data_IF_085791950907
#
_entry.id   IF_085791950907
#
_cell.length_a   1.000
_cell.length_b   1.000
_cell.length_c   1.000
_cell.angle_alpha   90.00
_cell.angle_beta   90.00
_cell.angle_gamma   90.00
#
_symmetry.space_group_name_H-M   'P 1'
#
loop_
_entity.id
_entity.type
_entity.pdbx_description
1 polymer ?
#
# COMPACT_ATOMS: atom_id res chain seq x y z
N UNK A 1 7.79 24.01 9.45
CA UNK A 1 6.95 22.69 9.05
C UNK A 1 7.98 21.66 9.29
N UNK A 2 7.54 20.84 10.25
CA UNK A 2 8.27 19.88 10.18
C UNK A 2 8.23 18.63 9.43
N UNK A 3 9.19 17.89 8.45
CA UNK A 3 8.57 16.86 7.34
C UNK A 3 9.49 15.97 7.66
N UNK A 4 9.54 15.33 8.89
CA UNK A 4 10.55 14.28 9.18
C UNK A 4 9.97 13.42 9.41
N UNK A 5 8.38 13.15 9.19
CA UNK A 5 7.73 12.13 8.85
C UNK A 5 7.36 11.73 7.29
N UNK A 6 7.42 13.28 6.31
CA UNK A 6 7.18 12.79 4.86
C UNK A 6 8.76 11.95 3.91
N UNK A 7 7.83 10.95 2.94
CA UNK A 7 9.53 10.62 2.33
C UNK A 7 9.74 11.33 1.48
N UNK A 8 10.90 12.16 1.60
CA UNK A 8 11.87 13.19 0.75
C UNK A 8 12.58 12.83 0.72
N UNK A 9 13.13 12.83 -0.57
CA UNK A 9 14.57 12.55 -1.27
C UNK A 9 14.96 14.58 -1.37
N UNK A 10 16.52 14.53 -0.87
CA UNK A 10 17.03 16.01 -1.16
C UNK A 10 18.28 15.64 -2.55
N UNK A 11 18.52 16.96 -3.30
CA UNK A 11 19.25 16.89 -4.52
C UNK A 11 20.31 17.88 -3.66
N UNK A 12 21.56 17.60 -3.65
CA UNK A 12 22.89 18.60 -3.31
C UNK A 12 23.61 18.90 -5.07
N UNK A 13 24.20 19.83 -4.86
CA UNK A 13 24.21 20.82 -6.12
C UNK A 13 25.63 20.66 -6.37
N UNK A 14 26.42 20.32 -4.49
CA UNK A 14 28.00 20.50 -4.71
C UNK A 14 28.32 19.14 -3.38
N UNK A 15 28.78 19.54 -2.52
CA UNK A 15 29.14 18.77 -1.41
C UNK A 15 28.60 19.01 -0.14
N UNK A 16 27.71 19.50 -0.22
CA UNK A 16 26.79 20.53 1.50
C UNK A 16 26.41 19.25 1.71
N UNK A 17 26.21 18.14 1.58
CA UNK A 17 25.78 17.02 2.63
C UNK A 17 27.29 16.20 2.88
N UNK A 18 27.70 16.49 4.09
CA UNK A 18 29.12 15.88 4.87
C UNK A 18 30.54 16.18 3.79
N UNK A 19 30.63 17.25 3.40
CA UNK A 19 31.57 17.48 2.55
C UNK A 19 32.11 16.54 1.41
N UNK A 20 31.19 15.29 0.75
CA UNK A 20 30.75 14.70 0.09
C UNK A 20 30.53 14.68 -1.33
N UNK A 21 30.83 15.12 -2.43
CA UNK A 21 30.63 15.20 -3.94
C UNK A 21 30.05 14.13 -4.19
N UNK A 22 30.11 13.27 -3.94
CA UNK A 22 28.90 11.92 -4.24
C UNK A 22 27.86 11.52 -3.70
N UNK A 23 27.31 12.62 -2.95
CA UNK A 23 26.37 12.62 -2.40
C UNK A 23 24.66 13.22 -2.92
N UNK A 24 25.05 13.53 -3.78
CA UNK A 24 24.23 14.37 -4.85
C UNK A 24 22.08 14.27 -4.70
N UNK A 25 21.95 12.60 -4.73
CA UNK A 25 20.72 12.77 -4.35
C UNK A 25 20.95 11.68 -2.46
N UNK A 26 20.17 11.89 -1.82
CA UNK A 26 20.03 11.52 -0.42
C UNK A 26 18.45 11.00 -0.23
N UNK A 27 17.66 10.03 -0.38
CA UNK A 27 16.64 9.96 0.55
C UNK A 27 16.77 10.19 2.21
N UNK A 28 15.81 10.70 3.38
CA UNK A 28 15.21 10.65 4.32
C UNK A 28 14.74 9.16 4.66
N UNK A 29 14.83 8.45 5.96
CA UNK A 29 14.37 7.08 6.48
C UNK A 29 13.26 7.08 5.92
N UNK A 30 12.20 8.23 6.15
CA UNK A 30 10.40 7.79 5.41
C UNK A 30 11.15 7.63 3.88
N UNK A 31 11.38 8.08 3.06
CA UNK A 31 11.73 7.78 1.80
C UNK A 31 12.53 6.67 1.50
N UNK A 32 13.66 6.13 1.96
CA UNK A 32 13.99 4.96 2.03
C UNK A 32 13.52 3.39 2.18
N UNK A 33 12.42 3.85 3.39
CA UNK A 33 11.82 2.58 3.57
C UNK A 33 10.29 3.03 2.75
N UNK A 34 9.89 3.63 1.96
CA UNK A 34 9.18 3.61 0.68
C UNK A 34 9.68 3.27 -0.31
N UNK A 35 10.81 3.65 -0.52
CA UNK A 35 11.18 3.05 -2.14
C UNK A 35 11.67 1.59 -2.01
N UNK A 36 11.88 0.93 -0.83
CA UNK A 36 12.28 -0.32 -0.58
C UNK A 36 10.92 -0.94 -0.74
N UNK A 37 9.55 -0.22 -0.20
CA UNK A 37 8.50 -1.25 -0.52
C UNK A 37 7.92 -0.97 -2.14
N UNK A 38 8.13 -0.09 -2.33
CA UNK A 38 8.10 -0.13 -3.99
C UNK A 38 8.67 -0.56 -5.05
N UNK A 39 10.17 -1.41 -4.43
CA UNK A 39 10.89 -2.47 -5.15
C UNK A 39 10.01 -3.56 -5.04
N UNK A 40 8.97 -3.78 -4.21
CA UNK A 40 8.39 -5.32 -3.93
C UNK A 40 9.00 -6.04 -3.04
N UNK A 41 9.30 -5.02 -2.26
CA UNK A 41 9.23 -5.51 -0.59
C UNK A 41 7.92 -5.33 0.69
N UNK A 42 7.26 -5.90 0.76
CA UNK A 42 5.91 -5.22 1.29
C UNK A 42 6.25 -4.66 2.45
N UNK A 43 6.87 -5.53 3.04
CA UNK A 43 7.64 -5.12 4.85
C UNK A 43 8.99 -4.84 5.39
N UNK A 44 9.10 -3.63 5.59
CA UNK A 44 10.50 -2.37 5.59
C UNK A 44 10.62 -2.20 6.98
N UNK A 45 11.34 -2.83 7.79
CA UNK A 45 11.87 -2.25 8.97
C UNK A 45 13.24 -1.49 9.09
N UNK A 46 13.61 0.01 9.38
CA UNK A 46 14.71 0.81 9.94
C UNK A 46 15.20 -0.42 10.94
N UNK A 47 16.36 -0.91 10.48
CA UNK A 47 17.34 -1.43 11.51
C UNK A 47 18.37 -0.30 12.30
N UNK A 48 19.01 0.81 11.67
CA UNK A 48 19.45 1.60 12.13
C UNK A 48 20.16 2.68 11.15
N UNK A 49 20.19 4.16 12.15
CA UNK A 49 20.65 5.19 11.30
C UNK A 49 21.72 5.48 11.86
N UNK A 50 23.24 5.41 11.29
CA UNK A 50 24.37 5.95 12.00
C UNK A 50 24.48 7.55 11.27
N UNK A 51 25.03 8.35 12.29
CA UNK A 51 25.75 9.37 11.97
C UNK A 51 24.49 10.65 11.27
N UNK A 52 23.20 10.11 11.59
CA UNK A 52 21.94 10.50 10.60
C UNK A 52 22.13 10.62 9.56
N UNK A 53 23.40 9.72 8.62
CA UNK A 53 23.40 10.46 7.36
C UNK A 53 23.28 8.88 6.58
N UNK A 54 23.03 8.01 7.15
CA UNK A 54 23.29 6.42 6.65
C UNK A 54 22.40 5.65 7.29
N UNK A 55 21.55 5.07 6.69
CA UNK A 55 20.42 4.22 6.96
C UNK A 55 20.14 2.54 6.55
N UNK A 56 20.78 1.24 7.66
CA UNK A 56 20.43 0.00 7.43
C UNK A 56 18.86 -0.19 7.14
N UNK A 57 18.38 -0.91 5.86
CA UNK A 57 17.01 -1.31 6.24
C UNK A 57 17.08 -2.43 6.00
N UNK A 58 16.12 -3.47 6.88
CA UNK A 58 15.75 -4.68 6.43
C UNK A 58 14.22 -5.22 5.83
N UNK A 59 14.27 -5.76 4.23
CA UNK A 59 12.92 -6.16 4.09
C UNK A 59 12.72 -7.50 3.74
N UNK A 60 11.43 -7.88 3.75
CA UNK A 60 10.87 -8.76 3.61
C UNK A 60 9.97 -9.04 2.40
N UNK A 61 10.05 -10.16 1.47
CA UNK A 61 9.04 -10.76 1.07
C UNK A 61 8.04 -11.70 1.71
N UNK A 62 6.75 -11.22 1.70
CA UNK A 62 5.73 -12.00 2.38
C UNK A 62 5.56 -13.49 1.74
N UNK A 63 4.60 -14.74 2.19
CA UNK A 63 4.30 -15.44 1.57
C UNK A 63 3.94 -15.27 -0.07
N UNK A 64 2.68 -14.33 0.17
CA UNK A 64 1.77 -13.93 -1.12
C UNK A 64 2.88 -13.25 -2.15
N UNK A 65 3.66 -12.12 -1.50
CA UNK A 65 4.32 -11.20 -2.16
C UNK A 65 5.32 -11.66 -2.62
N UNK A 66 5.74 -12.94 -2.98
CA UNK A 66 7.03 -13.54 -3.83
C UNK A 66 7.68 -12.75 -4.66
N UNK A 67 6.93 -12.87 -5.68
CA UNK A 67 6.89 -12.09 -6.78
C UNK A 67 6.93 -11.25 -7.57
N UNK A 68 7.55 -10.47 -8.50
CA UNK A 68 7.57 -9.15 -9.15
C UNK A 68 6.00 -8.81 -9.08
N UNK A 69 5.51 -7.42 -8.20
CA UNK A 69 3.95 -7.11 -8.22
C UNK A 69 3.72 -6.53 -9.76
N UNK A 70 2.79 -7.09 -10.12
CA UNK A 70 1.78 -6.62 -11.41
C UNK A 70 1.45 -5.36 -11.50
N UNK A 71 2.16 -4.02 -11.54
CA UNK A 71 1.27 -2.73 -11.57
C UNK A 71 1.13 -2.64 -12.87
N UNK A 72 0.99 -3.24 -13.83
CA UNK A 72 0.94 -2.73 -15.50
C UNK A 72 -0.35 -3.16 -16.09
N UNK A 73 -0.90 -4.61 -15.03
CA UNK A 73 -1.95 -5.31 -15.42
C UNK A 73 -3.26 -5.03 -14.35
N UNK A 74 -2.42 -4.95 -12.23
CA UNK A 74 -4.06 -4.65 -11.95
C UNK A 74 -3.99 -3.63 -11.22
N UNK A 75 -5.15 -3.19 -11.95
CA UNK A 75 -5.51 -1.52 -11.34
C UNK A 75 -6.67 -1.65 -9.84
N UNK A 76 -6.54 -0.79 -8.50
CA UNK A 76 -7.07 -1.10 -7.57
C UNK A 76 -7.12 0.15 -6.79
N UNK A 77 -8.42 0.79 -6.76
CA UNK A 77 -8.78 1.86 -6.12
C UNK A 77 -9.63 1.61 -5.04
N UNK A 78 -9.16 2.46 -4.30
CA UNK A 78 -9.89 2.40 -2.80
C UNK A 78 -10.49 3.76 -2.48
N UNK A 79 -12.11 3.53 -2.70
CA UNK A 79 -13.06 4.70 -2.68
C UNK A 79 -13.17 5.15 -1.09
N UNK A 80 -13.42 3.68 -0.45
CA UNK A 80 -13.31 4.31 1.38
C UNK A 80 -12.91 3.04 1.94
N UNK A 81 -11.88 4.01 3.17
CA UNK A 81 -12.27 5.02 3.15
C UNK A 81 -10.96 5.89 2.32
N UNK A 82 -11.33 7.22 2.33
CA UNK A 82 -10.24 8.53 1.54
C UNK A 82 -9.19 8.38 2.40
N UNK A 83 -8.29 8.90 1.98
CA UNK A 83 -6.77 8.82 2.87
C UNK A 83 -6.78 9.56 3.80
N UNK A 84 -5.95 9.44 4.75
CA UNK A 84 -6.37 10.03 6.37
C UNK A 84 -7.94 10.02 6.80
N UNK A 85 -8.83 9.19 6.41
CA UNK A 85 -9.76 9.51 6.85
C UNK A 85 -10.03 8.91 8.51
N UNK A 86 -10.84 9.76 9.30
CA UNK A 86 -11.27 9.42 10.60
C UNK A 86 -11.73 8.14 11.27
N UNK A 87 -11.69 7.35 11.34
CA UNK A 87 -12.07 5.90 11.73
C UNK A 87 -12.54 5.78 13.14
N UNK A 88 -13.88 4.97 13.56
CA UNK A 88 -14.18 4.96 14.40
C UNK A 88 -14.96 3.40 14.67
N UNK A 89 -15.17 2.38 15.17
CA UNK A 89 -16.20 0.92 15.37
C UNK A 89 -15.58 0.58 14.35
N UNK A 90 -17.11 -0.17 13.45
CA UNK A 90 -17.21 -0.63 12.33
C UNK A 90 -16.71 0.38 10.98
N UNK A 91 -16.08 -0.07 10.50
CA UNK A 91 -15.48 0.78 9.05
C UNK A 91 -15.94 0.16 7.57
N UNK A 92 -16.29 0.52 6.92
CA UNK A 92 -16.50 -0.05 5.54
C UNK A 92 -15.14 0.40 4.80
N UNK A 93 -14.87 -0.35 4.12
CA UNK A 93 -13.57 -0.68 3.43
C UNK A 93 -14.30 -0.68 1.83
N UNK A 94 -14.10 -0.29 0.89
CA UNK A 94 -14.74 -0.75 -0.52
C UNK A 94 -14.20 0.03 -1.61
N UNK A 95 -14.35 -0.83 -2.55
CA UNK A 95 -13.87 -0.25 -4.17
C UNK A 95 -13.84 -0.85 -5.21
N UNK A 96 -12.48 -0.99 -5.92
CA UNK A 96 -12.68 -1.41 -7.04
C UNK A 96 -11.40 -2.62 -7.66
N UNK A 97 -11.35 -3.76 -7.70
CA UNK A 97 -10.05 -4.20 -8.45
C UNK A 97 -10.27 -5.02 -9.93
N UNK A 98 -9.30 -4.76 -10.97
CA UNK A 98 -9.27 -5.02 -11.58
C UNK A 98 -8.05 -5.91 -12.42
N UNK A 99 -8.00 -6.95 -13.19
CA UNK A 99 -6.77 -7.37 -14.11
C UNK A 99 -7.34 -6.65 -15.43
N UNK A 100 -6.50 -5.80 -16.21
CA UNK A 100 -6.88 -5.35 -18.00
C UNK A 100 -6.23 -6.27 -18.72
N UNK A 101 -5.77 -7.37 -18.42
CA UNK A 101 -5.12 -8.32 -19.38
C UNK A 101 -5.94 -9.26 -19.38
N UNK A 102 -7.17 -9.85 -18.66
CA UNK A 102 -8.03 -11.03 -18.25
C UNK A 102 -8.95 -10.48 -17.35
N UNK A 103 -9.58 -9.67 -18.14
CA UNK A 103 -11.23 -9.07 -17.73
C UNK A 103 -12.32 -10.35 -17.33
N UNK A 104 -12.63 -9.43 -16.18
CA UNK A 104 -13.58 -11.18 -15.11
C UNK A 104 -13.29 -12.00 -14.26
N UNK A 105 -12.00 -12.46 -14.71
CA UNK A 105 -11.48 -13.58 -14.42
C UNK A 105 -9.98 -13.46 -13.45
N UNK A 106 -9.79 -12.05 -14.32
CA UNK A 106 -8.26 -12.06 -13.30
C UNK A 106 -7.94 -11.51 -12.24
N UNK A 107 -8.68 -11.44 -11.24
CA UNK A 107 -8.65 -11.56 -9.72
C UNK A 107 -9.28 -12.58 -8.95
N UNK A 108 -8.41 -12.77 -8.39
CA UNK A 108 -9.03 -14.41 -7.71
C UNK A 108 -9.27 -14.24 -6.24
N UNK A 109 -8.30 -13.19 -5.57
CA UNK A 109 -8.64 -12.49 -4.48
C UNK A 109 -8.25 -11.34 -3.69
N UNK A 110 -8.91 -11.20 -3.09
CA UNK A 110 -8.56 -9.69 -2.07
C UNK A 110 -8.43 -9.58 -0.67
N UNK A 111 -7.66 -9.37 -0.25
CA UNK A 111 -7.27 -9.04 1.26
C UNK A 111 -6.83 -8.70 2.17
N UNK A 112 -7.60 -7.73 2.72
CA UNK A 112 -7.26 -6.49 3.75
C UNK A 112 -6.07 -6.82 4.85
N UNK A 113 -5.01 -5.63 5.11
CA UNK A 113 -4.29 -5.89 5.93
C UNK A 113 -4.53 -4.06 7.25
N UNK A 114 -3.52 -4.69 7.79
CA UNK A 114 -3.94 -3.48 8.52
C UNK A 114 -2.31 -3.23 8.68
N UNK A 115 -1.08 -2.69 8.87
CA UNK A 115 0.25 -1.60 9.04
C UNK A 115 1.34 -2.82 8.20
N UNK A 116 0.77 -3.92 8.26
CA UNK A 116 1.78 -4.77 7.83
C UNK A 116 0.89 -5.47 6.80
N UNK A 117 1.45 -5.67 5.21
CA UNK A 117 1.08 -6.39 4.55
C UNK A 117 1.66 -7.74 4.39
N UNK A 118 0.57 -8.13 4.06
CA UNK A 118 1.44 -10.32 3.46
C UNK A 118 1.79 -10.57 5.33
N UNK A 119 1.74 -10.18 5.96
CA UNK A 119 2.03 -10.82 7.60
C UNK A 119 0.50 -11.18 8.14
N UNK A 120 0.72 -12.54 8.87
CA UNK A 120 -0.90 -13.33 9.45
C UNK A 120 -1.53 -12.35 10.35
N UNK A 121 -0.48 -11.56 10.66
CA UNK A 121 -1.08 -11.47 12.06
C UNK A 121 -1.39 -9.77 12.31
N UNK A 122 -1.16 -9.54 11.26
CA UNK A 122 -2.30 -8.42 10.09
C UNK A 122 -3.02 -8.17 9.42
N UNK A 123 -3.22 -9.71 8.71
CA UNK A 123 -4.52 -10.00 8.53
C UNK A 123 -5.89 -9.55 8.74
N UNK A 124 -6.96 -8.97 8.11
CA UNK A 124 -7.88 -8.02 8.85
C UNK A 124 -8.82 -9.46 7.86
N UNK A 125 -9.06 -9.92 6.91
CA UNK A 125 -9.80 -10.99 5.99
C UNK A 125 -9.76 -10.23 4.95
N UNK A 126 -10.50 -11.46 4.36
CA UNK A 126 -10.76 -11.40 2.83
C UNK A 126 -11.99 -10.43 2.38
N UNK A 127 -12.12 -9.81 1.43
CA UNK A 127 -13.45 -8.79 0.95
C UNK A 127 -14.26 -9.72 -0.20
N UNK A 128 -15.28 -9.78 0.43
CA UNK A 128 -16.15 -9.47 -0.65
C UNK A 128 -15.74 -8.75 -2.25
N UNK A 129 -15.83 -9.98 -3.29
CA UNK A 129 -15.73 -9.11 -4.77
C UNK A 129 -16.46 -9.66 -5.45
N UNK A 130 -16.28 -8.78 -6.58
CA UNK A 130 -17.61 -9.19 -7.71
C UNK A 130 -18.97 -8.24 -8.04
N UNK A 131 -18.63 -7.23 -7.49
CA UNK A 131 -19.74 -6.26 -6.96
C UNK A 131 -19.88 -5.71 -8.16
N UNK A 132 -21.23 -5.47 -8.81
CA UNK A 132 -21.30 -4.44 -10.22
C UNK A 132 -21.24 -2.81 -9.35
N UNK A 133 -20.31 -2.62 -10.89
CA UNK A 133 -19.97 -1.17 -10.73
C UNK A 133 -20.61 -0.18 -12.09
N UNK A 134 -21.68 0.14 -11.75
CA UNK A 134 -22.30 0.39 -12.98
C UNK A 134 -21.81 2.10 -13.23
N UNK A 135 -20.90 2.69 -12.68
CA UNK A 135 -19.72 3.64 -12.97
C UNK A 135 -18.50 3.65 -14.07
N UNK A 136 -17.97 2.51 -13.57
CA UNK A 136 -17.14 1.98 -14.31
C UNK A 136 -16.90 1.89 -15.68
N UNK A 137 -18.65 1.06 -15.91
CA UNK A 137 -18.30 0.36 -17.17
C UNK A 137 -18.21 1.20 -18.29
N UNK A 138 -19.18 2.78 -18.98
CA UNK A 138 -18.90 3.68 -19.17
C UNK A 138 -17.51 3.61 -19.78
N UNK A 139 -15.97 3.28 -19.09
CA UNK A 139 -14.83 3.95 -18.93
C UNK A 139 -14.00 2.54 -19.52
N UNK A 140 -14.55 1.57 -18.95
CA UNK A 140 -13.88 0.14 -18.73
C UNK A 140 -14.25 -0.96 -19.87
N UNK A 141 -15.54 -0.69 -19.64
CA UNK A 141 -16.59 -1.41 -20.42
C UNK A 141 -17.03 -2.50 -19.48
N UNK A 142 -18.05 -3.38 -19.95
CA UNK A 142 -19.00 -4.37 -19.09
C UNK A 142 -18.55 -5.22 -18.89
N UNK A 143 -17.38 -5.84 -18.95
CA UNK A 143 -16.05 -7.27 -19.15
C UNK A 143 -16.01 -6.68 -17.65
N UNK A 144 -15.58 -5.76 -17.16
CA UNK A 144 -15.29 -5.09 -15.93
C UNK A 144 -16.66 -4.49 -14.76
N UNK A 145 -17.43 -4.60 -15.02
CA UNK A 145 -18.67 -4.12 -14.47
C UNK A 145 -18.48 -4.87 -13.06
N UNK A 146 -18.25 -6.52 -13.06
CA UNK A 146 -17.89 -7.43 -11.72
C UNK A 146 -16.83 -7.07 -11.01
N UNK A 147 -16.11 -5.87 -10.89
CA UNK A 147 -14.92 -5.18 -9.88
C UNK A 147 -15.15 -4.94 -8.72
N UNK A 148 -16.31 -4.30 -8.07
CA UNK A 148 -16.60 -3.58 -7.16
C UNK A 148 -16.45 -4.67 -5.95
N UNK A 149 -15.14 -4.41 -4.97
CA UNK A 149 -15.06 -5.60 -3.80
C UNK A 149 -15.63 -4.68 -2.58
N UNK A 150 -15.98 -5.14 -1.41
CA UNK A 150 -16.57 -4.88 -0.38
C UNK A 150 -15.85 -5.36 1.23
N UNK A 151 -15.97 -4.55 2.51
CA UNK A 151 -15.13 -5.14 3.55
C UNK A 151 -15.91 -4.82 4.71
N UNK A 152 -16.34 -5.31 5.77
CA UNK A 152 -16.75 -4.80 6.66
C UNK A 152 -15.53 -5.02 8.52
N UNK A 153 -15.09 -3.90 8.47
CA UNK A 153 -14.22 -4.70 9.59
C UNK A 153 -14.21 -3.59 10.82
N UNK A 154 -14.16 -3.31 11.88
CA UNK A 154 -13.99 -3.15 13.55
C UNK A 154 -13.08 -3.05 13.83
N UNK A 155 -12.50 -1.89 13.82
CA UNK A 155 -11.47 -0.27 14.49
C UNK A 155 -11.39 -0.39 15.73
N UNK A 156 -12.42 -1.05 16.63
CA UNK A 156 -12.36 -0.54 18.29
C UNK A 156 -11.56 -1.18 18.64
N UNK A 157 -10.63 -2.32 18.78
CA UNK A 157 -9.33 -2.95 19.00
C UNK A 157 -7.93 -2.41 18.71
N UNK A 158 -8.46 -1.76 17.77
CA UNK A 158 -6.93 -0.65 17.00
C UNK A 158 -6.56 0.49 18.11
N UNK A 159 -5.18 0.57 18.28
CA UNK A 159 -4.41 1.65 19.14
C UNK A 159 -4.79 2.94 18.24
N UNK A 160 -5.09 4.38 18.85
CA UNK A 160 -5.86 5.25 18.61
C UNK A 160 -3.70 5.55 18.03
N UNK A 161 -4.24 6.32 16.54
CA UNK A 161 -2.85 6.94 15.93
C UNK A 161 -3.36 6.51 14.58
N UNK A 162 -2.32 7.26 13.74
CA UNK A 162 -2.32 7.08 12.23
C UNK A 162 -2.11 5.15 12.09
N UNK A 163 -2.68 4.59 11.09
CA UNK A 163 -2.71 3.45 10.41
C UNK A 163 -2.24 3.42 9.01
N UNK A 164 -2.25 2.26 8.32
CA UNK A 164 -2.30 2.07 6.95
C UNK A 164 -2.66 1.06 6.74
N UNK A 165 -3.80 1.27 6.02
CA UNK A 165 -4.66 -0.16 5.64
C UNK A 165 -4.03 -0.67 4.25
N UNK A 166 -4.35 -2.01 3.33
CA UNK A 166 -3.66 -2.05 2.41
C UNK A 166 -4.75 -3.35 1.93
N UNK A 167 -4.70 -3.09 0.66
CA UNK A 167 -6.11 -4.41 -0.46
C UNK A 167 -4.56 -4.69 -0.99
N UNK A 168 -4.26 -6.21 -0.93
CA UNK A 168 -3.90 -7.11 -1.32
C UNK A 168 -4.39 -8.03 -2.83
N UNK A 169 -4.14 -7.19 -4.16
CA UNK A 169 -5.29 -8.35 -5.30
C UNK A 169 -4.10 -9.38 -5.64
N UNK A 170 -4.26 -10.44 -5.80
CA UNK A 170 -4.11 -11.80 -5.78
C UNK A 170 -5.23 -12.35 -7.16
N UNK A 171 -4.13 -12.91 -8.41
CA UNK A 171 -4.92 -13.02 -9.51
C UNK A 171 -3.85 -14.32 -10.38
N UNK A 172 -4.42 -14.29 -11.95
CA UNK A 172 -4.09 -15.31 -12.30
C UNK A 172 -2.63 -14.90 -12.74
N UNK A 173 -1.87 -14.03 -12.87
CA UNK A 173 -0.73 -13.29 -13.44
C UNK A 173 0.03 -12.82 -12.12
N UNK A 174 -0.25 -12.76 -11.04
CA UNK A 174 0.23 -12.89 -9.91
C UNK A 174 -0.10 -11.45 -8.76
N UNK A 175 0.34 -10.55 -8.38
CA UNK A 175 0.00 -9.99 -7.14
C UNK A 175 -0.36 -8.12 -7.33
N UNK A 176 -0.63 -7.32 -6.71
CA UNK A 176 -0.50 -6.23 -7.04
C UNK A 176 -1.38 -5.91 -5.29
N UNK A 177 -0.93 -4.36 -4.79
CA UNK A 177 -1.59 -3.83 -3.99
C UNK A 177 -1.90 -2.30 -3.85
N UNK A 178 -3.03 -1.83 -3.37
CA UNK A 178 -2.78 -0.08 -2.47
C UNK A 178 -2.81 -0.54 -1.48
N UNK A 179 -2.64 0.96 -1.36
CA UNK A 179 -2.56 0.98 0.66
C UNK A 179 -3.31 2.59 0.50
N UNK A 180 -3.96 2.72 1.91
CA UNK A 180 -4.50 3.97 2.02
C UNK A 180 -3.93 4.46 3.73
N UNK A 181 -3.91 5.51 4.05
CA UNK A 181 -3.29 5.87 4.75
C UNK A 181 -4.57 6.47 5.83
N UNK A 182 -4.75 5.95 7.29
CA UNK A 182 -6.42 6.50 8.43
C UNK A 182 -6.04 7.01 9.72
N UNK A 183 -6.51 7.34 10.35
CA UNK A 183 -6.41 7.77 11.67
C UNK A 183 -7.70 7.15 12.50
N UNK A 184 -7.24 6.19 12.81
CA UNK A 184 -8.25 5.79 14.39
C UNK A 184 -8.39 6.48 15.46
N UNK A 185 -9.61 6.60 16.22
CA UNK A 185 -9.85 7.43 17.36
C UNK A 185 -10.43 6.56 17.90
N UNK A 186 -10.47 6.53 19.39
CA UNK A 186 -11.42 6.07 20.22
C UNK A 186 -12.71 6.68 20.01
#
# INVERSE_FOLDING_TARGET
>A
MDFDDEGLSRFYEHDELGNDPTNWWTPNVPCLLQTVRAAGFPRVELVTCYDGNRAIVRAYKGPRTVGKALTEDFFIAIDIPRPNAEITGPVQISGFALSQLDPEVGIDRLTIYLDNLDEPGAELGQAEYGRWRTDLTPHFGDRYGSSGFQFTWDASKIAPGKHMLYILAEGKRGWYYRAVPVVVKQ
#
